data_IF_544192043961
#
_entry.id   IF_544192043961
#
_cell.length_a   1.000
_cell.length_b   1.000
_cell.length_c   1.000
_cell.angle_alpha   90.00
_cell.angle_beta   90.00
_cell.angle_gamma   90.00
#
_symmetry.space_group_name_H-M   'P 1'
#
loop_
_entity.id
_entity.type
_entity.pdbx_description
1 polymer ?
#
# COMPACT_ATOMS: atom_id res chain seq x y z
N UNK A 1 35.35 23.00 44.07
CA UNK A 1 35.66 22.41 42.52
C UNK A 1 35.37 21.09 42.78
N UNK A 2 33.40 20.70 42.02
CA UNK A 2 33.34 19.51 42.06
C UNK A 2 33.54 19.27 40.67
N UNK A 3 33.92 18.09 40.16
CA UNK A 3 33.44 17.29 38.67
C UNK A 3 32.20 16.50 38.98
N UNK A 4 31.23 17.30 38.93
CA UNK A 4 30.20 16.23 38.13
C UNK A 4 30.09 15.35 36.81
N UNK A 5 30.27 14.35 36.82
CA UNK A 5 30.48 13.10 35.53
C UNK A 5 28.83 12.98 35.15
N UNK A 6 28.53 13.29 34.34
CA UNK A 6 27.51 13.19 33.20
C UNK A 6 27.05 11.92 32.76
N UNK A 7 26.95 10.72 33.18
CA UNK A 7 26.84 9.68 32.81
C UNK A 7 26.15 9.09 31.60
N UNK A 8 26.51 9.46 30.32
CA UNK A 8 25.89 9.73 28.97
C UNK A 8 25.15 7.87 29.14
N UNK A 9 23.86 7.78 29.47
CA UNK A 9 23.20 6.32 28.95
C UNK A 9 23.10 5.70 27.63
N UNK A 10 23.50 5.04 27.17
CA UNK A 10 23.34 4.59 25.49
C UNK A 10 22.04 3.80 26.02
N UNK A 11 21.30 4.05 25.51
CA UNK A 11 19.91 3.58 24.90
C UNK A 11 20.15 3.04 23.92
N UNK A 12 20.10 1.76 24.36
CA UNK A 12 20.02 0.71 23.25
C UNK A 12 18.57 0.37 22.52
N UNK A 13 17.60 0.68 21.93
CA UNK A 13 16.85 0.41 21.57
C UNK A 13 16.97 -0.83 20.59
N UNK A 14 16.91 -1.97 21.24
CA UNK A 14 16.37 -3.26 20.34
C UNK A 14 15.34 -3.12 19.45
N UNK A 15 15.56 -2.84 18.19
CA UNK A 15 14.59 -3.29 17.36
C UNK A 15 13.69 -4.01 17.24
N UNK A 16 12.82 -4.50 18.27
CA UNK A 16 11.95 -5.88 18.45
C UNK A 16 10.79 -5.34 17.46
N UNK A 17 11.39 -5.26 16.03
CA UNK A 17 9.86 -4.28 15.33
C UNK A 17 9.59 -5.33 14.36
N UNK A 18 9.43 -6.40 14.65
CA UNK A 18 8.91 -7.71 13.49
C UNK A 18 7.56 -8.51 14.33
N UNK A 19 6.83 -7.79 14.98
CA UNK A 19 5.53 -8.89 15.35
C UNK A 19 4.65 -7.92 16.56
N UNK A 20 3.57 -7.25 16.04
CA UNK A 20 3.21 -6.34 16.84
C UNK A 20 3.01 -4.99 16.34
N UNK A 21 2.52 -4.13 15.13
CA UNK A 21 2.38 -2.41 15.49
C UNK A 21 1.21 -2.47 14.24
N UNK A 22 -0.06 -3.70 14.47
CA UNK A 22 -1.31 -2.84 13.87
C UNK A 22 -1.87 -2.54 15.14
N UNK A 23 -1.22 -1.32 15.46
CA UNK A 23 -2.26 -0.84 16.36
C UNK A 23 -3.52 -0.21 16.01
N UNK A 24 -4.81 -0.50 15.21
CA UNK A 24 -5.85 0.21 14.88
C UNK A 24 -6.64 0.38 16.63
N UNK A 25 -6.74 1.74 16.52
CA UNK A 25 -7.16 2.89 18.06
C UNK A 25 -8.76 1.92 17.50
N UNK A 26 -9.49 1.21 18.80
CA UNK A 26 -10.30 1.71 19.17
C UNK A 26 -10.81 0.54 20.30
N UNK A 27 -11.24 1.38 21.34
CA UNK A 27 -11.64 0.68 23.02
C UNK A 27 -12.86 0.41 23.00
N UNK A 28 -13.13 -0.88 22.96
CA UNK A 28 -14.57 -1.53 23.77
C UNK A 28 -13.97 -3.12 23.98
N UNK A 29 -14.10 -2.84 25.65
CA UNK A 29 -13.42 -4.12 26.01
C UNK A 29 -15.31 -5.25 25.85
N UNK A 30 -15.62 -5.76 25.16
CA UNK A 30 -16.78 -7.20 25.78
C UNK A 30 -15.82 -8.32 25.76
N UNK A 31 -15.36 -9.39 26.87
CA UNK A 31 -15.10 -10.05 26.76
C UNK A 31 -16.28 -11.15 26.82
N UNK A 32 -16.69 -11.64 25.48
CA UNK A 32 -17.17 -12.89 24.84
C UNK A 32 -16.17 -14.24 25.41
N UNK A 33 -16.60 -15.07 25.84
CA UNK A 33 -15.63 -16.17 26.36
C UNK A 33 -15.34 -16.83 24.70
N UNK A 34 -14.14 -17.56 24.99
CA UNK A 34 -13.45 -18.10 24.20
C UNK A 34 -13.72 -20.07 24.77
N UNK A 35 -14.84 -20.26 24.52
CA UNK A 35 -15.05 -21.78 24.00
C UNK A 35 -13.87 -22.15 23.39
N UNK A 36 -13.15 -22.82 24.14
CA UNK A 36 -11.94 -23.50 23.46
C UNK A 36 -12.32 -24.70 22.48
N UNK A 37 -11.65 -24.50 20.97
CA UNK A 37 -12.12 -25.69 20.47
C UNK A 37 -11.89 -27.13 21.09
N UNK A 38 -12.71 -27.94 21.06
CA UNK A 38 -13.14 -29.12 21.12
C UNK A 38 -12.04 -30.19 20.72
N UNK A 39 -11.11 -30.28 20.74
CA UNK A 39 -10.33 -31.24 20.05
C UNK A 39 -10.59 -32.55 19.83
N UNK A 40 -10.88 -33.00 18.25
CA UNK A 40 -11.22 -34.10 17.94
C UNK A 40 -10.90 -35.33 18.97
N UNK A 41 -11.10 -36.27 19.72
CA UNK A 41 -10.39 -37.27 19.89
C UNK A 41 -9.63 -38.06 18.43
N UNK A 42 -8.24 -38.52 18.34
CA UNK A 42 -7.64 -39.02 17.96
C UNK A 42 -8.28 -40.41 17.00
N UNK A 43 -9.76 -40.97 17.26
CA UNK A 43 -10.08 -42.06 16.47
C UNK A 43 -10.94 -41.46 15.40
N UNK A 44 -11.15 -39.74 15.19
CA UNK A 44 -12.14 -39.19 14.75
C UNK A 44 -11.33 -38.28 13.50
N UNK A 45 -10.16 -38.56 13.31
CA UNK A 45 -9.40 -38.01 12.39
C UNK A 45 -9.25 -38.26 10.93
N UNK A 46 -9.85 -37.73 10.19
CA UNK A 46 -10.01 -38.22 8.65
C UNK A 46 -8.85 -37.75 8.04
N UNK A 47 -8.11 -38.57 7.24
CA UNK A 47 -6.79 -37.76 6.16
C UNK A 47 -7.29 -38.35 4.68
N UNK A 48 -7.41 -37.40 4.25
CA UNK A 48 -7.39 -37.18 2.79
C UNK A 48 -6.37 -37.53 1.76
N UNK A 49 -6.69 -38.10 0.71
CA UNK A 49 -5.90 -39.06 0.01
C UNK A 49 -5.56 -37.68 -0.95
N UNK A 50 -4.31 -37.52 -1.33
CA UNK A 50 -3.86 -36.37 -2.03
C UNK A 50 -4.05 -36.29 -3.70
N UNK A 51 -4.04 -37.42 -4.03
CA UNK A 51 -4.49 -38.01 -5.40
C UNK A 51 -5.82 -37.62 -5.68
N UNK A 52 -6.89 -37.42 -4.68
CA UNK A 52 -8.17 -37.03 -5.08
C UNK A 52 -8.17 -35.14 -5.00
N UNK A 53 -6.93 -34.83 -4.69
CA UNK A 53 -7.32 -33.45 -4.69
C UNK A 53 -6.59 -32.76 -6.00
N UNK A 54 -7.96 -32.33 -6.32
CA UNK A 54 -7.44 -31.16 -8.09
C UNK A 54 -6.49 -29.99 -7.67
N UNK A 55 -5.61 -30.02 -8.15
CA UNK A 55 -4.68 -28.98 -8.24
C UNK A 55 -3.30 -29.11 -7.12
N UNK A 56 -3.61 -29.99 -6.15
CA UNK A 56 -2.64 -30.18 -5.52
C UNK A 56 -1.37 -29.52 -5.37
N UNK A 57 -0.73 -29.86 -6.67
CA UNK A 57 0.62 -29.56 -6.69
C UNK A 57 0.48 -28.17 -7.16
N UNK A 58 -0.22 -27.26 -7.36
CA UNK A 58 0.01 -25.75 -7.24
C UNK A 58 -0.35 -25.34 -6.18
N UNK A 59 -0.59 -26.16 -5.05
CA UNK A 59 -0.27 -25.85 -3.69
C UNK A 59 1.07 -25.54 -3.35
N UNK A 60 1.49 -23.98 -2.62
CA UNK A 60 2.74 -24.32 -1.65
C UNK A 60 2.96 -24.11 -0.29
N UNK A 61 3.20 -24.68 0.52
CA UNK A 61 2.94 -24.34 1.64
C UNK A 61 4.40 -24.44 2.40
N UNK A 62 3.96 -23.05 2.84
CA UNK A 62 5.30 -22.31 3.45
C UNK A 62 6.18 -23.25 4.37
N UNK A 63 7.48 -22.99 4.14
CA UNK A 63 8.35 -23.52 4.53
C UNK A 63 8.83 -23.02 6.46
N UNK A 64 8.65 -21.62 6.75
CA UNK A 64 9.31 -21.51 7.56
C UNK A 64 8.03 -20.68 8.97
N UNK A 65 6.30 -20.67 8.12
CA UNK A 65 5.45 -19.87 8.97
C UNK A 65 5.17 -20.71 10.15
N UNK A 66 5.11 -20.19 11.40
CA UNK A 66 4.29 -20.78 12.56
C UNK A 66 2.83 -20.93 12.73
N UNK A 67 1.78 -20.59 11.78
CA UNK A 67 0.58 -20.33 12.26
C UNK A 67 -0.21 -21.89 11.82
N UNK A 68 0.21 -22.66 11.71
CA UNK A 68 -0.60 -23.92 10.97
C UNK A 68 0.00 -24.76 10.25
N UNK A 69 1.29 -24.39 10.12
CA UNK A 69 2.02 -24.82 8.89
C UNK A 69 3.71 -25.88 9.37
N UNK A 70 3.43 -25.63 10.86
CA UNK A 70 4.89 -26.42 11.43
C UNK A 70 4.98 -27.61 10.87
N UNK A 71 3.92 -28.55 10.84
CA UNK A 71 3.72 -30.23 10.45
C UNK A 71 4.36 -30.08 9.08
N UNK A 72 3.55 -28.90 8.17
CA UNK A 72 4.14 -29.14 6.80
C UNK A 72 2.98 -29.30 5.82
N UNK A 73 3.02 -29.78 4.38
CA UNK A 73 1.48 -30.14 3.92
C UNK A 73 1.05 -31.38 3.50
N UNK A 74 1.90 -32.26 4.18
CA UNK A 74 1.59 -33.90 5.13
C UNK A 74 0.34 -33.68 5.84
N UNK A 75 0.17 -32.93 6.83
CA UNK A 75 -0.26 -32.95 8.13
C UNK A 75 -1.61 -31.86 7.31
N UNK A 76 -2.25 -31.10 6.51
CA UNK A 76 -2.74 -30.62 5.75
C UNK A 76 -3.91 -31.41 5.13
N UNK A 77 -3.68 -32.69 5.02
CA UNK A 77 -4.35 -33.48 4.35
C UNK A 77 -5.25 -34.30 5.64
N UNK A 78 -4.97 -33.87 6.96
CA UNK A 78 -5.79 -34.01 8.03
C UNK A 78 -7.05 -33.08 8.46
N UNK A 79 -8.53 -33.82 8.75
CA UNK A 79 -9.28 -32.93 9.10
C UNK A 79 -9.26 -32.24 10.50
N UNK A 80 -8.22 -32.56 10.97
CA UNK A 80 -7.70 -31.91 12.40
C UNK A 80 -6.75 -30.73 12.16
N UNK A 81 -6.44 -30.82 10.96
CA UNK A 81 -5.21 -29.89 10.78
C UNK A 81 -6.17 -28.32 11.19
N UNK A 82 -5.13 -27.06 11.41
CA UNK A 82 -5.64 -25.39 11.34
C UNK A 82 -6.04 -25.27 9.76
N UNK A 83 -4.93 -25.46 8.45
CA UNK A 83 -5.12 -24.93 7.58
C UNK A 83 -5.97 -26.59 6.85
N UNK A 84 -6.64 -27.10 6.08
CA UNK A 84 -6.75 -28.56 5.99
C UNK A 84 -7.80 -28.74 4.61
N UNK A 85 -7.51 -29.43 3.67
CA UNK A 85 -7.47 -29.89 2.44
C UNK A 85 -9.34 -30.14 2.55
N UNK A 86 -9.65 -30.83 3.99
CA UNK A 86 -11.31 -30.94 4.33
C UNK A 86 -12.10 -29.20 4.73
N UNK A 87 -11.17 -28.28 4.42
CA UNK A 87 -11.81 -26.83 4.85
C UNK A 87 -11.16 -26.12 3.84
N UNK A 88 -11.22 -26.07 2.65
CA UNK A 88 -10.82 -25.49 1.35
C UNK A 88 -11.75 -25.41 0.15
N UNK A 89 -11.84 -24.03 -0.28
CA UNK A 89 -12.14 -24.25 -2.15
C UNK A 89 -11.39 -23.40 -3.31
N UNK A 90 -11.65 -23.78 -4.26
CA UNK A 90 -10.33 -23.53 -4.88
C UNK A 90 -11.12 -22.52 -6.05
N UNK A 91 -10.52 -21.53 -6.93
CA UNK A 91 -10.85 -21.41 -8.49
C UNK A 91 -9.95 -21.59 -9.37
N UNK A 92 -9.63 -20.57 -10.36
CA UNK A 92 -8.60 -21.15 -11.60
C UNK A 92 -7.32 -20.35 -10.63
N UNK A 93 -7.13 -19.70 -9.99
CA UNK A 93 -5.87 -18.75 -9.66
C UNK A 93 -5.85 -18.89 -8.03
N UNK A 94 -6.80 -19.61 -7.20
CA UNK A 94 -6.82 -19.37 -5.51
C UNK A 94 -7.13 -20.42 -5.10
N UNK A 95 -6.57 -21.01 -3.88
CA UNK A 95 -7.24 -21.51 -2.88
C UNK A 95 -7.53 -20.48 -2.02
N UNK A 96 -8.75 -20.53 -1.16
CA UNK A 96 -9.17 -20.22 -0.02
C UNK A 96 -9.45 -21.17 1.30
N UNK A 97 -8.68 -21.17 2.34
CA UNK A 97 -8.76 -22.25 3.44
C UNK A 97 -9.48 -21.16 4.40
N UNK A 98 -10.27 -22.15 5.49
CA UNK A 98 -10.48 -21.66 6.42
C UNK A 98 -10.59 -22.14 8.11
N UNK A 99 -10.48 -21.57 9.16
CA UNK A 99 -10.15 -22.35 10.06
C UNK A 99 -11.26 -23.37 10.67
N UNK A 100 -10.87 -24.31 11.48
CA UNK A 100 -11.96 -25.24 12.00
C UNK A 100 -13.31 -24.75 12.55
N UNK A 101 -13.27 -23.23 13.24
CA UNK A 101 -13.91 -22.96 13.63
C UNK A 101 -15.99 -22.88 12.43
N UNK A 102 -15.28 -22.18 11.67
CA UNK A 102 -16.42 -22.31 10.23
C UNK A 102 -17.26 -23.77 9.95
N UNK A 103 -16.59 -24.93 10.74
CA UNK A 103 -17.01 -26.21 9.97
C UNK A 103 -16.71 -26.27 8.44
N UNK A 104 -17.35 -27.28 8.39
CA UNK A 104 -17.43 -27.33 6.99
C UNK A 104 -17.88 -26.40 5.83
N UNK A 105 -18.89 -25.67 5.91
CA UNK A 105 -18.86 -24.43 5.33
C UNK A 105 -19.39 -23.03 6.25
N UNK A 106 -18.16 -22.26 5.68
CA UNK A 106 -18.44 -20.85 6.16
C UNK A 106 -19.54 -20.13 6.32
N UNK A 107 -20.41 -20.02 5.38
CA UNK A 107 -22.03 -19.78 5.21
C UNK A 107 -22.93 -19.96 5.68
N UNK A 108 -22.79 -21.39 6.31
CA UNK A 108 -23.85 -22.45 6.79
C UNK A 108 -24.34 -21.54 7.77
N UNK A 109 -25.70 -22.03 8.16
CA UNK A 109 -26.44 -21.15 9.36
C UNK A 109 -25.90 -21.55 10.45
N UNK A 110 -25.46 -22.80 10.69
CA UNK A 110 -24.77 -23.00 11.98
C UNK A 110 -23.29 -22.20 12.58
N UNK A 111 -22.80 -21.35 11.46
CA UNK A 111 -21.72 -20.29 11.84
C UNK A 111 -22.47 -18.95 12.43
N UNK A 112 -22.03 -18.40 13.33
CA UNK A 112 -22.61 -16.92 13.62
C UNK A 112 -22.95 -16.13 12.19
N UNK A 113 -24.00 -15.08 12.50
CA UNK A 113 -24.12 -14.31 11.20
C UNK A 113 -22.76 -13.12 11.03
N UNK A 114 -22.15 -12.60 12.19
CA UNK A 114 -21.13 -12.12 12.38
C UNK A 114 -20.12 -12.84 11.85
N UNK A 115 -19.76 -14.19 11.60
CA UNK A 115 -18.65 -14.76 11.00
C UNK A 115 -18.89 -15.36 9.74
N UNK A 116 -20.16 -15.33 9.40
CA UNK A 116 -20.53 -16.28 8.03
C UNK A 116 -19.63 -15.39 6.98
N UNK A 117 -19.09 -16.01 6.05
CA UNK A 117 -18.31 -15.58 4.53
C UNK A 117 -18.84 -16.59 3.38
N UNK A 118 -19.16 -16.16 2.38
CA UNK A 118 -19.51 -16.63 0.95
C UNK A 118 -18.58 -16.58 0.46
N UNK A 119 -17.87 -17.67 0.13
CA UNK A 119 -16.47 -18.68 -0.30
C UNK A 119 -16.65 -18.28 -1.80
N UNK A 120 -17.76 -18.56 -2.42
CA UNK A 120 -18.38 -18.28 -3.62
C UNK A 120 -17.90 -16.77 -4.28
N UNK A 121 -18.59 -15.82 -3.41
CA UNK A 121 -18.45 -14.79 -3.66
C UNK A 121 -16.94 -14.23 -3.62
N UNK A 122 -15.65 -14.45 -2.60
CA UNK A 122 -14.72 -14.19 -2.00
C UNK A 122 -14.11 -15.01 -3.35
N UNK A 123 -14.39 -15.84 -3.99
CA UNK A 123 -13.34 -16.65 -5.25
C UNK A 123 -13.73 -15.19 -6.22
N UNK A 124 -14.94 -15.53 -6.30
CA UNK A 124 -15.63 -14.43 -7.55
C UNK A 124 -14.74 -13.29 -7.92
N UNK A 125 -14.77 -12.24 -6.61
CA UNK A 125 -14.17 -11.29 -6.56
C UNK A 125 -12.66 -11.48 -6.68
N UNK A 126 -12.06 -12.51 -6.06
CA UNK A 126 -11.10 -12.70 -5.94
C UNK A 126 -9.92 -12.59 -7.70
N UNK A 127 -10.67 -13.48 -8.87
CA UNK A 127 -10.56 -14.13 -9.54
C UNK A 127 -11.18 -12.48 -11.06
N UNK A 128 -11.55 -11.48 -10.17
CA UNK A 128 -12.04 -10.17 -10.65
C UNK A 128 -10.42 -9.48 -10.54
N UNK A 129 -10.25 -8.92 -9.04
CA UNK A 129 -8.70 -8.88 -9.09
C UNK A 129 -7.47 -8.99 -9.63
N UNK A 130 -7.53 -10.31 -9.62
CA UNK A 130 -6.49 -11.28 -10.17
C UNK A 130 -6.60 -10.69 -11.93
N UNK A 131 -6.98 -10.81 -12.42
CA UNK A 131 -7.58 -10.39 -13.51
C UNK A 131 -7.10 -8.57 -13.52
N UNK A 132 -7.52 -7.98 -13.12
CA UNK A 132 -7.08 -6.36 -12.97
C UNK A 132 -5.51 -6.17 -13.13
N UNK A 133 -4.95 -7.07 -12.12
CA UNK A 133 -3.33 -7.12 -11.79
C UNK A 133 -2.68 -7.90 -12.81
N UNK A 134 -3.33 -8.71 -13.51
CA UNK A 134 -2.30 -9.69 -14.36
C UNK A 134 -2.66 -8.79 -16.23
N UNK A 135 -3.88 -8.46 -16.45
CA UNK A 135 -4.56 -8.28 -17.60
C UNK A 135 -4.05 -6.29 -17.56
N UNK A 136 -4.66 -5.90 -16.62
CA UNK A 136 -4.92 -4.15 -16.90
C UNK A 136 -3.64 -3.80 -16.48
N UNK A 137 -3.23 -4.00 -15.54
CA UNK A 137 -1.94 -3.54 -15.23
C UNK A 137 -0.80 -3.82 -15.06
N UNK A 138 -0.50 -5.67 -15.43
CA UNK A 138 0.90 -6.01 -16.13
C UNK A 138 1.43 -6.30 -14.78
N UNK A 139 1.40 -6.47 -13.58
CA UNK A 139 2.11 -6.17 -12.52
C UNK A 139 2.67 -8.25 -12.36
N UNK A 140 2.33 -9.33 -13.11
CA UNK A 140 2.49 -10.41 -13.39
C UNK A 140 2.68 -10.46 -14.90
N UNK A 141 3.78 -11.94 -15.48
CA UNK A 141 3.59 -12.15 -16.72
C UNK A 141 3.41 -13.73 -17.01
N UNK A 142 2.18 -14.10 -16.82
CA UNK A 142 1.69 -15.42 -16.65
C UNK A 142 1.76 -15.95 -18.46
N UNK A 143 1.68 -17.49 -18.66
CA UNK A 143 1.72 -18.19 -19.26
C UNK A 143 3.11 -18.40 -20.17
N UNK A 144 4.25 -17.81 -19.88
CA UNK A 144 5.04 -17.44 -20.51
C UNK A 144 6.64 -18.20 -19.79
N UNK A 145 6.57 -18.53 -18.37
CA UNK A 145 7.28 -19.12 -17.65
C UNK A 145 8.49 -18.26 -17.22
N UNK A 146 7.67 -16.90 -16.91
CA UNK A 146 8.26 -15.69 -16.04
C UNK A 146 7.37 -15.66 -14.80
N UNK A 147 6.35 -16.20 -14.67
CA UNK A 147 5.92 -15.82 -13.40
C UNK A 147 6.08 -17.45 -12.55
N UNK A 148 6.03 -16.96 -10.93
CA UNK A 148 5.43 -18.51 -10.16
C UNK A 148 4.30 -18.94 -10.31
N UNK A 149 3.30 -17.73 -10.78
CA UNK A 149 2.12 -17.88 -10.98
C UNK A 149 1.38 -19.04 -11.99
N UNK A 150 2.41 -19.16 -12.69
CA UNK A 150 2.47 -20.63 -14.09
C UNK A 150 2.21 -21.67 -13.07
N UNK A 151 2.53 -21.77 -12.17
CA UNK A 151 3.13 -23.57 -11.46
C UNK A 151 2.11 -23.25 -10.27
N UNK A 152 1.60 -22.18 -9.57
CA UNK A 152 1.34 -22.27 -8.33
C UNK A 152 -0.29 -21.15 -8.23
N UNK A 153 -0.76 -21.41 -6.98
CA UNK A 153 -1.78 -20.41 -7.26
C UNK A 153 -2.04 -19.92 -5.73
N UNK A 154 -2.39 -18.08 -5.96
CA UNK A 154 -2.37 -17.89 -4.96
C UNK A 154 -3.29 -17.74 -3.39
N UNK A 155 -3.10 -17.79 -2.32
CA UNK A 155 -3.73 -18.33 -1.43
C UNK A 155 -4.41 -17.63 -0.19
N UNK A 156 -5.61 -17.62 0.38
CA UNK A 156 -6.44 -16.83 1.12
C UNK A 156 -6.46 -17.91 2.35
N UNK A 157 -6.92 -16.67 3.79
CA UNK A 157 -6.47 -17.48 4.84
C UNK A 157 -7.83 -17.10 5.38
N UNK A 158 -8.66 -17.64 5.72
CA UNK A 158 -10.08 -17.10 6.18
C UNK A 158 -10.12 -17.76 7.69
N UNK A 159 -9.93 -16.55 8.90
CA UNK A 159 -9.58 -16.89 10.01
C UNK A 159 -10.96 -16.54 11.21
N UNK A 160 -11.29 -17.53 11.99
CA UNK A 160 -12.10 -17.52 12.58
C UNK A 160 -12.56 -16.38 14.06
N UNK A 161 -12.38 -15.08 13.38
CA UNK A 161 -12.36 -14.26 14.63
C UNK A 161 -12.83 -12.99 14.08
N UNK A 162 -13.37 -12.21 15.44
CA UNK A 162 -14.49 -11.32 15.03
C UNK A 162 -13.66 -10.15 15.05
N UNK A 163 -12.47 -10.01 15.45
CA UNK A 163 -11.23 -9.21 14.92
C UNK A 163 -10.74 -8.87 14.08
N UNK A 164 -10.61 -7.59 13.48
CA UNK A 164 -10.73 -7.00 12.07
C UNK A 164 -8.93 -7.34 11.80
N UNK A 165 -9.22 -7.85 10.85
CA UNK A 165 -7.82 -8.34 10.22
C UNK A 165 -7.75 -8.21 8.39
N UNK A 166 -6.89 -7.70 8.12
CA UNK A 166 -6.63 -8.05 6.55
C UNK A 166 -5.30 -7.68 6.30
N UNK A 167 -4.36 -8.61 5.89
CA UNK A 167 -3.58 -8.68 5.30
C UNK A 167 -2.48 -9.22 3.88
N UNK A 168 -2.05 -8.11 3.49
CA UNK A 168 -1.50 -9.17 2.05
C UNK A 168 -0.01 -9.06 1.70
N UNK A 169 0.53 -10.18 1.17
CA UNK A 169 1.55 -10.38 1.36
C UNK A 169 2.58 -11.87 0.63
N UNK A 170 2.97 -12.60 0.80
CA UNK A 170 2.83 -13.69 0.26
C UNK A 170 4.24 -14.89 0.93
N UNK A 171 4.51 -16.05 0.89
CA UNK A 171 5.46 -17.01 1.48
C UNK A 171 6.74 -17.17 0.70
N UNK A 172 7.76 -16.93 1.10
CA UNK A 172 8.78 -17.75 0.58
C UNK A 172 9.62 -17.57 -0.22
N UNK A 173 9.29 -15.99 -0.60
CA UNK A 173 9.25 -15.00 -2.10
C UNK A 173 8.99 -16.15 -3.48
N UNK A 174 8.16 -16.65 -3.10
CA UNK A 174 7.52 -17.60 -4.23
C UNK A 174 5.78 -17.32 -4.61
N UNK A 175 5.00 -17.24 -3.66
CA UNK A 175 3.84 -17.05 -4.27
C UNK A 175 2.91 -15.98 -2.91
N UNK A 176 2.21 -15.23 -3.69
CA UNK A 176 1.32 -13.91 -3.11
C UNK A 176 -0.02 -14.71 -2.24
N UNK A 177 -0.01 -14.44 -0.79
CA UNK A 177 -1.02 -14.91 -0.17
C UNK A 177 -1.60 -13.88 0.76
N UNK A 178 -3.18 -13.94 1.22
CA UNK A 178 -3.61 -13.23 2.43
C UNK A 178 -4.17 -13.44 3.38
N UNK A 179 -4.49 -12.98 4.48
CA UNK A 179 -5.12 -13.61 5.72
C UNK A 179 -6.28 -12.35 6.41
N UNK A 180 -7.50 -13.08 6.46
CA UNK A 180 -8.70 -11.95 6.45
C UNK A 180 -9.37 -12.39 7.60
N UNK A 181 -10.45 -11.38 8.17
CA UNK A 181 -11.58 -12.15 8.90
C UNK A 181 -12.56 -11.74 8.11
N UNK A 182 -13.70 -12.49 8.81
CA UNK A 182 -15.14 -12.56 7.96
C UNK A 182 -15.34 -11.12 7.55
N UNK A 183 -15.29 -10.10 8.73
CA UNK A 183 -15.66 -8.52 8.77
C UNK A 183 -15.25 -7.70 7.11
N UNK A 184 -13.96 -8.13 6.92
CA UNK A 184 -13.40 -7.61 5.37
C UNK A 184 -14.06 -8.40 4.32
N UNK A 185 -14.84 -9.21 4.35
CA UNK A 185 -15.68 -10.14 3.30
C UNK A 185 -16.96 -9.27 3.40
N UNK A 186 -17.16 -8.52 3.61
CA UNK A 186 -19.05 -8.03 4.28
C UNK A 186 -19.33 -6.52 3.87
N UNK A 187 -19.55 -6.64 2.71
CA UNK A 187 -19.57 -7.54 1.02
C UNK A 187 -17.90 -7.15 0.51
N UNK A 188 -17.14 -8.50 -0.01
CA UNK A 188 -16.20 -8.57 -0.56
C UNK A 188 -15.94 -7.36 -1.17
N UNK A 189 -15.13 -6.45 -1.37
CA UNK A 189 -14.94 -5.12 -2.02
C UNK A 189 -13.27 -4.75 -1.87
N UNK A 190 -13.24 -3.36 -1.91
CA UNK A 190 -12.12 -3.15 -1.94
C UNK A 190 -10.88 -3.23 -1.20
N UNK A 191 -11.49 -3.52 -0.07
CA UNK A 191 -10.09 -4.09 1.16
C UNK A 191 -9.80 -5.73 0.51
N UNK A 192 -10.33 -6.43 0.24
CA UNK A 192 -9.78 -7.59 -0.42
C UNK A 192 -9.13 -7.32 -1.67
N UNK A 193 -9.11 -6.32 -2.40
CA UNK A 193 -8.58 -5.82 -3.54
C UNK A 193 -7.29 -5.58 -3.53
N UNK A 194 -7.27 -4.30 -2.16
CA UNK A 194 -5.84 -3.61 -1.59
C UNK A 194 -4.85 -4.93 -1.25
N UNK A 195 -5.63 -6.11 -0.36
CA UNK A 195 -4.75 -7.00 0.16
C UNK A 195 -4.43 -8.13 -1.10
N UNK A 196 -5.11 -8.26 -2.05
CA UNK A 196 -4.61 -8.88 -3.17
C UNK A 196 -3.52 -8.03 -4.09
N UNK A 197 -3.96 -7.08 -4.02
CA UNK A 197 -2.27 -5.84 -4.48
C UNK A 197 -1.44 -6.02 -3.82
N UNK A 198 -1.31 -6.11 -2.80
CA UNK A 198 0.03 -6.28 -1.54
C UNK A 198 0.48 -7.63 -2.08
N UNK A 199 -0.32 -8.85 -2.14
CA UNK A 199 0.15 -10.06 -2.72
C UNK A 199 1.03 -10.33 -4.35
N UNK A 200 0.43 -8.97 -5.21
CA UNK A 200 1.06 -9.06 -6.53
C UNK A 200 2.24 -8.20 -6.18
N UNK A 201 2.58 -7.12 -5.65
CA UNK A 201 3.61 -6.16 -5.44
C UNK A 201 4.50 -6.76 -4.99
N UNK A 202 4.23 -8.22 -3.78
CA UNK A 202 4.99 -9.33 -3.69
C UNK A 202 5.21 -10.24 -4.70
N UNK A 203 4.58 -10.62 -5.50
CA UNK A 203 4.66 -11.02 -6.67
C UNK A 203 6.24 -10.95 -7.42
N UNK A 204 5.88 -9.37 -7.76
CA UNK A 204 7.16 -8.86 -8.71
C UNK A 204 8.58 -9.44 -8.34
N UNK A 205 8.47 -9.08 -7.01
CA UNK A 205 10.00 -9.69 -6.48
C UNK A 205 10.38 -11.47 -6.31
N UNK A 206 8.54 -11.95 -6.46
CA UNK A 206 8.91 -13.55 -6.69
C UNK A 206 9.48 -13.55 -7.55
N UNK A 207 8.84 -13.12 -8.57
CA UNK A 207 9.11 -13.91 -9.81
C UNK A 207 10.77 -13.12 -10.92
N UNK A 208 10.77 -12.29 -10.12
CA UNK A 208 12.49 -11.92 -10.61
C UNK A 208 13.07 -12.88 -9.44
N UNK A 209 13.12 -13.41 -8.73
CA UNK A 209 13.68 -14.98 -8.34
C UNK A 209 13.64 -15.87 -9.45
N UNK A 210 12.37 -15.96 -9.05
CA UNK A 210 12.16 -17.36 -10.24
C UNK A 210 12.59 -16.84 -11.53
N UNK A 211 12.84 -15.88 -12.23
CA UNK A 211 13.76 -15.84 -14.09
C UNK A 211 14.90 -15.70 -13.39
N UNK A 212 15.51 -15.34 -12.64
CA UNK A 212 17.07 -14.94 -11.72
C UNK A 212 17.65 -13.97 -12.64
N UNK A 213 16.88 -12.78 -12.36
CA UNK A 213 16.77 -11.34 -12.43
C UNK A 213 17.09 -10.77 -11.56
N UNK A 214 16.66 -11.05 -10.59
CA UNK A 214 16.97 -11.17 -9.30
C UNK A 214 18.02 -11.88 -8.32
N UNK A 215 19.08 -11.52 -7.29
CA UNK A 215 19.81 -12.61 -6.73
C UNK A 215 19.74 -12.04 -5.33
N UNK A 216 19.02 -13.03 -4.24
CA UNK A 216 19.14 -12.45 -3.01
C UNK A 216 20.93 -11.95 -2.23
N UNK A 217 20.52 -11.08 -1.60
CA UNK A 217 21.33 -10.37 -0.91
C UNK A 217 21.39 -10.91 0.39
N UNK A 218 22.74 -11.41 0.89
CA UNK A 218 22.88 -11.99 2.84
C UNK A 218 23.29 -11.12 3.28
N UNK A 219 22.54 -10.68 4.36
CA UNK A 219 22.79 -9.53 5.28
C UNK A 219 23.70 -9.99 6.78
N UNK A 220 24.34 -9.08 7.10
CA UNK A 220 25.10 -9.09 7.99
C UNK A 220 24.57 -10.05 9.73
N UNK A 221 23.21 -9.82 9.52
CA UNK A 221 21.81 -10.60 10.71
C UNK A 221 21.61 -11.48 10.58
N UNK A 222 21.96 -12.23 9.44
CA UNK A 222 21.92 -13.58 8.55
C UNK A 222 20.51 -13.74 7.61
N UNK A 223 20.18 -12.38 7.37
CA UNK A 223 18.29 -12.31 6.81
C UNK A 223 18.80 -12.51 5.25
N UNK A 224 17.90 -12.37 4.57
CA UNK A 224 18.32 -12.16 2.85
C UNK A 224 17.36 -10.99 2.64
N UNK A 225 17.56 -10.51 1.68
CA UNK A 225 17.09 -9.05 0.75
C UNK A 225 17.26 -9.24 -0.64
N UNK A 226 15.71 -9.35 -0.72
CA UNK A 226 15.52 -9.35 -2.27
C UNK A 226 15.39 -8.34 -2.95
N UNK A 227 16.80 -7.97 -3.79
CA UNK A 227 16.73 -6.28 -4.27
C UNK A 227 15.92 -6.11 -5.90
N UNK A 228 14.45 -6.49 -5.72
CA UNK A 228 13.89 -5.96 -6.69
C UNK A 228 12.08 -5.83 -5.68
N UNK A 229 11.55 -4.80 -6.75
CA UNK A 229 10.50 -4.10 -6.23
C UNK A 229 10.72 -3.30 -4.75
N UNK A 230 9.77 -2.48 -3.91
CA UNK A 230 9.51 -1.88 -3.16
C UNK A 230 9.07 -2.82 -2.22
N UNK A 231 8.85 -3.81 -2.01
CA UNK A 231 8.17 -5.24 -0.64
C UNK A 231 7.75 -4.64 -0.11
N UNK A 232 7.95 -4.09 1.13
CA UNK A 232 7.21 -3.51 2.50
C UNK A 232 7.67 -2.62 2.70
N UNK A 233 8.71 -1.93 1.80
CA UNK A 233 9.61 -0.51 2.30
C UNK A 233 10.51 -0.29 1.14
N UNK A 234 11.05 1.05 0.69
CA UNK A 234 12.23 0.90 0.15
C UNK A 234 13.31 2.02 0.86
N UNK A 235 14.43 2.15 0.04
CA UNK A 235 15.48 2.20 0.77
C UNK A 235 16.45 1.03 1.44
N UNK A 236 17.54 2.13 2.16
CA UNK A 236 18.09 1.03 2.81
C UNK A 236 17.77 0.15 4.08
N UNK A 237 17.72 -0.98 4.24
CA UNK A 237 16.60 -1.85 5.23
C UNK A 237 15.36 -1.35 4.59
N UNK A 238 14.72 -1.10 4.26
CA UNK A 238 13.42 -1.04 4.21
C UNK A 238 13.18 1.15 5.23
N UNK A 239 14.18 2.09 5.27
CA UNK A 239 14.59 3.09 6.37
C UNK A 239 13.40 4.31 5.27
N UNK A 240 12.71 3.32 3.88
CA UNK A 240 12.13 4.78 3.29
C UNK A 240 10.86 4.42 3.93
N UNK A 241 9.85 3.77 4.76
CA UNK A 241 8.73 3.03 5.13
C UNK A 241 8.03 2.32 4.21
N UNK A 242 6.79 2.30 4.58
CA UNK A 242 6.06 1.18 3.40
C UNK A 242 4.79 2.10 3.01
N UNK A 243 5.15 3.26 3.21
CA UNK A 243 3.95 4.14 2.32
C UNK A 243 3.81 4.12 1.24
N UNK A 244 4.85 3.68 0.35
CA UNK A 244 4.18 3.33 -1.17
C UNK A 244 3.63 2.28 -1.50
N UNK A 245 3.78 0.81 -0.48
CA UNK A 245 3.40 0.23 -0.67
C UNK A 245 1.71 -0.04 -0.94
N UNK A 246 1.43 0.55 0.41
CA UNK A 246 0.15 0.97 1.01
C UNK A 246 -0.46 1.89 0.06
N UNK A 247 -0.33 2.82 -1.14
CA UNK A 247 -0.96 3.98 -0.98
C UNK A 247 -0.65 3.10 -2.40
N UNK A 248 -0.19 2.39 -3.35
CA UNK A 248 -0.24 1.57 -4.40
C UNK A 248 -1.58 0.53 -4.08
N UNK A 249 -1.14 -0.34 -2.84
CA UNK A 249 -2.40 -1.65 -2.99
C UNK A 249 -4.36 -0.42 -3.32
N UNK A 250 -3.77 0.94 -2.56
CA UNK A 250 -5.08 1.23 -2.26
C UNK A 250 -5.55 2.22 -4.05
N UNK A 251 -4.65 2.07 -4.47
CA UNK A 251 -4.64 2.48 -6.02
C UNK A 251 -5.30 1.62 -6.68
N UNK A 252 -4.42 0.21 -6.78
CA UNK A 252 -4.93 -0.97 -7.34
C UNK A 252 -6.45 -1.68 -6.93
N UNK A 253 -7.13 -1.49 -5.66
CA UNK A 253 -8.39 -1.79 -5.55
C UNK A 253 -9.16 -0.98 -5.97
N UNK A 254 -8.99 0.51 -6.31
CA UNK A 254 -9.62 1.74 -7.02
C UNK A 254 -9.44 1.21 -8.60
N UNK A 255 -8.86 0.39 -9.12
CA UNK A 255 -9.20 -0.05 -10.62
C UNK A 255 -10.55 -0.99 -10.88
N UNK A 256 -11.03 -1.34 -9.56
CA UNK A 256 -12.32 -1.92 -10.08
C UNK A 256 -13.61 -1.05 -8.84
N UNK A 257 -12.81 -0.33 -8.24
CA UNK A 257 -13.96 0.29 -7.39
C UNK A 257 -13.47 2.05 -7.46
N UNK A 258 -13.95 2.58 -8.69
CA UNK A 258 -13.01 3.90 -8.87
C UNK A 258 -13.71 5.15 -7.98
N UNK A 259 -15.08 4.50 -7.95
CA UNK A 259 -15.96 5.88 -6.68
C UNK A 259 -15.13 5.80 -5.59
N UNK A 260 -14.88 5.11 -4.96
CA UNK A 260 -14.38 4.99 -3.75
C UNK A 260 -13.29 5.83 -3.30
N UNK A 261 -12.25 6.32 -4.34
CA UNK A 261 -11.12 7.44 -4.40
C UNK A 261 -11.62 8.33 -3.88
N UNK A 262 -12.82 8.98 -3.62
CA UNK A 262 -13.64 10.06 -3.13
C UNK A 262 -14.56 10.06 -1.91
N UNK A 263 -13.92 8.82 -1.36
CA UNK A 263 -14.47 8.79 -0.29
C UNK A 263 -13.90 9.44 0.89
N UNK A 264 -15.56 10.60 1.45
CA UNK A 264 -15.43 11.45 2.18
C UNK A 264 -14.65 11.10 3.88
N UNK A 265 -15.08 9.84 4.11
CA UNK A 265 -14.85 9.45 5.43
C UNK A 265 -14.20 8.63 5.87
N UNK A 266 -12.79 8.51 4.94
CA UNK A 266 -12.17 7.87 5.00
C UNK A 266 -10.71 8.53 4.38
N UNK A 267 -10.10 7.85 3.78
CA UNK A 267 -8.39 8.02 2.87
C UNK A 267 -8.31 9.32 2.34
N UNK A 268 -9.68 9.83 1.58
CA UNK A 268 -9.84 10.84 1.08
C UNK A 268 -9.93 12.37 2.00
N UNK A 269 -10.61 12.15 3.04
CA UNK A 269 -10.57 13.16 3.88
C UNK A 269 -9.12 13.41 5.10
N UNK A 270 -8.16 12.11 4.59
CA UNK A 270 -6.94 12.73 5.50
C UNK A 270 -5.84 13.14 4.03
N UNK A 271 -6.04 12.89 3.45
CA UNK A 271 -5.63 13.61 2.03
C UNK A 271 -5.59 15.16 1.91
N UNK A 272 -7.05 14.98 1.45
CA UNK A 272 -8.01 17.16 1.84
C UNK A 272 -6.99 17.68 2.29
N UNK A 273 -6.34 17.28 4.13
CA UNK A 273 -5.97 18.14 5.09
C UNK A 273 -4.49 17.73 5.36
N UNK A 274 -3.66 16.75 4.58
CA UNK A 274 -2.59 16.41 4.43
C UNK A 274 -1.61 16.25 3.20
N UNK A 275 -2.69 16.99 1.94
CA UNK A 275 -1.39 16.86 0.90
C UNK A 275 -0.10 17.93 1.06
N UNK A 276 -0.20 18.40 2.30
CA UNK A 276 1.47 19.42 2.17
C UNK A 276 2.49 18.54 2.49
N UNK A 277 1.88 17.31 3.27
CA UNK A 277 3.49 16.01 3.59
C UNK A 277 3.61 15.51 2.34
N UNK A 278 5.14 15.31 2.70
CA UNK A 278 5.71 14.33 1.39
C UNK A 278 5.12 12.71 1.19
N UNK A 279 4.44 12.74 -0.15
CA UNK A 279 3.86 11.97 -0.77
C UNK A 279 3.92 10.19 0.50
N UNK A 280 5.16 10.28 0.43
CA UNK A 280 5.78 8.13 0.81
C UNK A 280 5.77 8.93 2.70
N UNK A 281 5.03 10.13 3.32
CA UNK A 281 5.03 9.82 4.72
C UNK A 281 4.02 8.84 5.10
N UNK A 282 4.24 8.18 6.12
CA UNK A 282 3.43 7.26 6.86
C UNK A 282 1.98 7.80 7.14
N UNK A 283 1.38 8.61 7.66
CA UNK A 283 0.56 9.41 7.85
C UNK A 283 -0.16 9.08 6.70
N UNK A 284 0.10 9.22 5.37
CA UNK A 284 -0.64 9.30 4.67
C UNK A 284 -0.66 7.74 3.86
N UNK A 285 0.28 6.66 3.88
CA UNK A 285 0.49 5.68 3.20
C UNK A 285 -1.10 5.49 2.65
N UNK A 286 -2.01 5.65 3.22
CA UNK A 286 -3.70 4.90 2.83
C UNK A 286 -4.08 6.30 1.85
N UNK A 287 -3.55 7.06 1.67
CA UNK A 287 -4.10 8.14 1.28
C UNK A 287 -3.25 9.17 -0.09
N UNK A 288 -2.18 8.48 -0.33
CA UNK A 288 -1.17 9.29 -1.33
C UNK A 288 -1.44 8.63 -2.47
N UNK A 289 -2.37 7.84 -2.68
CA UNK A 289 -3.05 7.30 -4.34
C UNK A 289 -2.84 8.52 -5.50
N UNK A 290 -2.73 9.63 -4.81
CA UNK A 290 -3.20 10.20 -6.53
C UNK A 290 -1.86 10.29 -7.41
N UNK A 291 -0.66 9.97 -7.00
CA UNK A 291 0.31 10.21 -8.05
C UNK A 291 0.36 8.65 -8.76
N UNK A 292 -0.32 7.99 -8.57
CA UNK A 292 -0.59 6.53 -9.24
C UNK A 292 -1.38 6.88 -10.71
N UNK A 293 -2.58 7.51 -10.40
CA UNK A 293 -3.45 7.93 -11.40
C UNK A 293 -2.92 9.63 -12.69
N UNK A 294 -1.56 10.36 -11.85
CA UNK A 294 -1.19 11.43 -12.35
C UNK A 294 0.09 10.49 -13.38
N UNK A 295 0.76 9.38 -12.65
CA UNK A 295 1.88 8.50 -13.59
C UNK A 295 1.18 7.81 -14.28
N UNK A 296 0.23 7.24 -14.17
CA UNK A 296 -0.81 6.35 -15.37
C UNK A 296 -1.25 7.12 -16.89
N UNK A 297 -1.62 8.26 -16.48
CA UNK A 297 -1.97 9.11 -17.43
C UNK A 297 -1.00 10.20 -18.10
N UNK A 298 -0.07 10.18 -17.84
CA UNK A 298 0.62 10.77 -17.96
C UNK A 298 2.24 9.74 -19.03
N UNK A 299 2.02 8.65 -18.51
CA UNK A 299 2.69 7.96 -18.72
C UNK A 299 2.17 6.43 -19.99
N UNK A 300 1.20 6.68 -19.07
CA UNK A 300 0.35 5.10 -19.54
C UNK A 300 0.06 3.97 -18.56
N UNK A 301 -0.83 3.30 -18.91
CA UNK A 301 -1.04 2.36 -17.34
C UNK A 301 -0.32 1.61 -17.45
N UNK A 302 0.78 1.12 -18.23
CA UNK A 302 1.98 0.47 -17.73
C UNK A 302 2.86 0.76 -17.23
N UNK A 303 3.29 1.88 -17.30
CA UNK A 303 4.08 2.90 -15.95
C UNK A 303 3.71 2.29 -14.65
N UNK A 304 2.83 2.04 -14.47
CA UNK A 304 2.86 1.25 -12.76
C UNK A 304 3.41 0.23 -12.73
N UNK A 305 3.12 -1.08 -13.63
CA UNK A 305 3.82 -2.30 -12.98
C UNK A 305 5.15 -1.90 -13.38
N UNK A 306 5.81 -1.03 -14.53
CA UNK A 306 7.15 -0.71 -14.82
C UNK A 306 7.71 -0.01 -13.73
N UNK A 307 7.55 0.41 -12.81
CA UNK A 307 8.11 1.09 -11.59
C UNK A 307 8.53 0.32 -10.86
N UNK A 308 7.48 -0.51 -10.25
CA UNK A 308 7.76 -2.01 -9.66
C UNK A 308 8.86 -2.91 -9.99
N UNK A 309 8.88 -3.14 -11.09
CA UNK A 309 9.40 -4.10 -12.19
C UNK A 309 10.91 -3.73 -11.96
N UNK A 310 11.19 -2.30 -12.66
CA UNK A 310 12.72 -1.37 -12.59
C UNK A 310 13.09 -1.06 -11.70
N UNK A 311 12.32 -1.24 -10.81
CA UNK A 311 13.36 -0.79 -8.99
C UNK A 311 14.35 -1.42 -8.78
N UNK A 312 15.08 -0.56 -8.60
CA UNK A 312 16.40 -1.43 -8.04
C UNK A 312 16.63 -0.50 -6.82
N UNK A 313 16.85 -1.70 -5.87
CA UNK A 313 17.86 -1.50 -4.46
C UNK A 313 19.14 -0.16 -4.42
N UNK A 314 19.21 0.38 -3.81
CA UNK A 314 18.30 0.55 -2.68
C UNK A 314 17.53 2.06 -3.14
N UNK A 315 16.68 2.32 -4.02
CA UNK A 315 16.03 3.41 -4.79
C UNK A 315 14.66 3.54 -4.28
N UNK A 316 14.40 4.56 -3.66
CA UNK A 316 12.95 5.20 -3.58
C UNK A 316 12.17 5.34 -5.05
N UNK A 317 10.55 4.99 -4.74
CA UNK A 317 9.88 5.41 -5.87
C UNK A 317 9.82 6.59 -6.81
N UNK A 318 10.77 7.51 -6.09
CA UNK A 318 10.84 8.85 -6.85
C UNK A 318 12.01 8.69 -7.36
N UNK A 319 13.17 8.55 -7.10
CA UNK A 319 14.29 8.18 -7.79
C UNK A 319 14.47 6.78 -8.79
N UNK A 320 13.61 5.81 -8.53
CA UNK A 320 13.19 4.93 -9.57
C UNK A 320 12.33 5.56 -10.90
N UNK A 321 11.68 6.18 -10.71
CA UNK A 321 10.71 7.35 -11.60
C UNK A 321 11.79 8.26 -12.43
N UNK A 322 12.07 8.93 -11.38
CA UNK A 322 13.24 10.19 -11.98
C UNK A 322 14.42 9.05 -13.12
N UNK A 323 14.81 8.38 -12.78
CA UNK A 323 15.91 7.29 -13.60
C UNK A 323 15.19 6.99 -15.00
N UNK A 324 13.79 6.64 -14.68
CA UNK A 324 12.71 5.78 -15.60
C UNK A 324 12.33 7.28 -16.65
N UNK A 325 11.97 8.04 -16.29
CA UNK A 325 11.04 9.27 -16.72
C UNK A 325 11.63 10.64 -17.23
N UNK A 326 12.62 10.74 -16.35
CA UNK A 326 13.48 11.97 -16.43
C UNK A 326 15.49 12.18 -16.49
N UNK A 327 15.70 11.09 -17.14
CA UNK A 327 17.07 10.66 -17.17
C UNK A 327 18.02 11.34 -16.24
N UNK A 328 17.24 11.08 -14.88
CA UNK A 328 18.23 11.43 -13.91
C UNK A 328 18.04 12.76 -13.30
N UNK A 329 17.35 13.61 -14.17
CA UNK A 329 17.06 15.12 -13.95
C UNK A 329 16.25 15.08 -12.65
N UNK A 330 16.46 15.90 -11.86
CA UNK A 330 15.79 16.95 -10.57
C UNK A 330 14.91 17.93 -10.45
N UNK A 331 15.38 18.88 -12.06
CA UNK A 331 14.36 19.50 -12.72
C UNK A 331 13.38 19.25 -13.78
N UNK A 332 13.76 18.16 -14.17
CA UNK A 332 12.08 17.30 -14.74
C UNK A 332 11.48 16.92 -14.05
N UNK A 333 12.31 15.93 -12.56
CA UNK A 333 11.13 15.30 -11.70
C UNK A 333 10.99 16.54 -10.90
N UNK A 334 10.91 17.44 -10.59
CA UNK A 334 10.02 18.63 -10.05
C UNK A 334 9.03 19.46 -10.83
N UNK A 335 9.41 19.06 -12.05
CA UNK A 335 8.30 20.11 -13.08
C UNK A 335 7.16 19.11 -12.58
N UNK A 336 7.75 17.68 -13.17
CA UNK A 336 6.43 16.21 -13.12
C UNK A 336 5.51 16.42 -11.82
N UNK A 337 6.12 17.18 -10.47
CA UNK A 337 5.95 17.42 -9.28
C UNK A 337 5.05 17.92 -9.57
N UNK A 338 5.40 19.50 -10.34
CA UNK A 338 4.50 20.38 -10.12
C UNK A 338 3.00 19.49 -10.85
N UNK A 339 3.31 19.66 -11.95
CA UNK A 339 2.41 19.68 -12.66
C UNK A 339 1.48 18.45 -12.33
N UNK A 340 1.52 17.47 -11.73
CA UNK A 340 1.00 16.80 -10.93
C UNK A 340 0.27 16.80 -9.47
N UNK A 341 0.92 18.46 -8.70
CA UNK A 341 0.20 19.12 -8.04
C UNK A 341 -1.25 19.82 -8.55
N UNK A 342 -0.90 20.32 -9.73
CA UNK A 342 -1.84 21.03 -10.23
C UNK A 342 -2.85 19.85 -10.87
N UNK A 343 -3.03 18.77 -10.75
CA UNK A 343 -3.91 17.96 -11.64
C UNK A 343 -4.89 18.04 -10.24
N UNK A 344 -4.18 17.53 -8.79
CA UNK A 344 -4.51 17.55 -7.66
C UNK A 344 -5.67 18.98 -6.67
N UNK A 345 -5.49 19.93 -7.35
CA UNK A 345 -5.60 21.13 -7.30
C UNK A 345 -7.36 20.77 -8.01
N UNK A 346 -7.59 20.41 -8.62
CA UNK A 346 -9.12 20.17 -9.20
C UNK A 346 -9.77 18.87 -9.47
N UNK A 347 -8.40 17.84 -8.99
CA UNK A 347 -8.75 16.10 -9.67
C UNK A 347 -8.91 16.12 -10.68
N UNK A 348 -8.70 16.96 -11.54
CA UNK A 348 -8.70 16.62 -13.35
C UNK A 348 -7.34 15.46 -13.95
N UNK A 349 -8.09 14.32 -13.18
CA UNK A 349 -7.84 12.77 -13.46
C UNK A 349 -8.89 12.32 -14.23
N UNK A 350 -8.42 11.80 -15.71
CA UNK A 350 -8.79 10.88 -16.88
C UNK A 350 -10.09 10.42 -16.22
N UNK A 351 -9.54 9.01 -15.07
CA UNK A 351 -9.96 7.80 -14.86
C UNK A 351 -10.85 8.06 -13.77
N UNK A 352 -10.75 8.74 -13.09
CA UNK A 352 -11.52 9.06 -12.29
C UNK A 352 -12.87 10.43 -12.16
N UNK A 353 -12.73 11.30 -13.35
CA UNK A 353 -12.85 12.57 -13.91
C UNK A 353 -14.48 12.81 -13.48
N UNK A 354 -15.21 11.34 -13.87
CA UNK A 354 -16.57 11.45 -13.69
C UNK A 354 -17.17 11.28 -11.94
N UNK A 355 -16.20 10.93 -11.41
CA UNK A 355 -16.95 10.61 -9.91
C UNK A 355 -16.30 12.02 -8.95
N UNK A 356 -15.68 13.11 -9.48
CA UNK A 356 -15.29 14.09 -8.56
C UNK A 356 -16.27 15.02 -8.32
N UNK A 357 -17.61 14.96 -9.51
CA UNK A 357 -19.12 16.12 -9.08
C UNK A 357 -18.78 15.50 -7.44
N UNK A 358 -18.93 14.57 -6.65
CA UNK A 358 -19.44 14.21 -5.30
C UNK A 358 -18.21 14.88 -4.22
N UNK A 359 -16.83 15.22 -4.86
CA UNK A 359 -15.86 15.55 -4.49
C UNK A 359 -15.42 16.94 -3.69
N UNK A 360 -15.60 17.04 -2.10
CA UNK A 360 -15.22 18.18 -1.64
C UNK A 360 -14.41 18.67 -1.58
N UNK A 361 -13.74 19.76 -2.83
CA UNK A 361 -12.13 20.30 -2.52
C UNK A 361 -12.18 20.96 -1.74
N UNK A 362 -11.11 21.03 -0.93
CA UNK A 362 -10.66 21.71 0.40
C UNK A 362 -9.34 22.13 -0.33
N UNK A 363 -9.19 23.84 0.72
CA UNK A 363 -7.90 24.36 0.39
C UNK A 363 -7.64 24.56 2.28
N UNK A 364 -6.85 23.13 2.82
CA UNK A 364 -6.61 23.43 4.09
C UNK A 364 -5.31 23.89 4.60
N UNK A 365 -4.71 24.69 3.60
CA UNK A 365 -3.59 25.26 3.53
C UNK A 365 -3.86 26.36 5.34
N UNK A 366 -3.54 26.66 6.04
CA UNK A 366 -3.48 27.89 7.02
C UNK A 366 -2.83 28.89 6.69
N UNK A 367 -3.02 30.28 6.63
CA UNK A 367 -2.62 31.56 6.31
C UNK A 367 -2.52 32.48 7.47
N UNK A 368 -1.66 32.86 7.68
CA UNK A 368 -1.88 33.91 8.58
C UNK A 368 -1.43 35.37 7.67
N UNK A 369 -1.85 36.13 8.29
CA UNK A 369 -2.15 37.64 7.23
C UNK A 369 -0.81 38.95 8.19
N UNK A 370 0.08 39.13 7.63
CA UNK A 370 1.42 39.76 8.30
C UNK A 370 1.36 41.43 7.39
N UNK A 371 1.72 42.45 7.93
CA UNK A 371 2.08 43.14 7.05
C UNK A 371 2.43 43.79 5.67
N UNK A 372 1.38 43.58 4.41
CA UNK A 372 1.86 43.28 3.24
C UNK A 372 2.03 41.93 2.63
N UNK A 373 1.83 40.89 3.30
CA UNK A 373 2.10 39.53 2.92
C UNK A 373 1.27 38.45 3.49
N UNK A 374 0.79 36.80 3.44
CA UNK A 374 0.50 35.97 3.62
C UNK A 374 1.65 35.08 3.83
N UNK A 375 1.61 34.22 5.35
CA UNK A 375 2.62 33.42 5.42
C UNK A 375 1.95 31.81 5.80
N UNK A 376 2.44 31.07 5.56
CA UNK A 376 2.02 29.40 5.93
C UNK A 376 2.05 29.37 6.95
N UNK A 377 1.06 28.99 7.68
CA UNK A 377 1.50 28.49 9.20
C UNK A 377 2.50 26.97 9.11
N UNK A 378 3.59 27.08 10.17
CA UNK A 378 4.32 26.42 10.30
C UNK A 378 3.57 24.60 10.34
N UNK A 379 2.68 24.37 10.70
CA UNK A 379 1.92 23.19 10.42
C UNK A 379 1.35 22.98 9.31
N UNK A 380 1.63 23.62 7.96
CA UNK A 380 1.33 23.52 6.74
C UNK A 380 2.41 23.53 6.01
N UNK A 381 3.53 23.71 6.12
CA UNK A 381 4.79 24.02 5.71
C UNK A 381 4.61 22.63 4.70
N UNK A 382 5.37 23.05 3.30
CA UNK A 382 4.83 21.39 2.63
C UNK A 382 6.20 20.43 2.65
N UNK A 383 6.37 19.50 2.71
CA UNK A 383 7.11 18.30 2.79
C UNK A 383 7.59 18.27 1.27
N UNK A 384 9.18 17.68 0.88
CA UNK A 384 9.99 17.72 0.21
C UNK A 384 8.63 17.68 -1.59
N UNK A 385 7.97 16.56 -1.28
CA UNK A 385 6.72 16.59 -1.96
C UNK A 385 5.35 17.11 -1.93
N UNK A 386 5.40 17.56 -0.84
CA UNK A 386 4.57 18.19 -0.53
C UNK A 386 3.92 19.31 -1.45
N UNK A 387 2.23 19.38 -1.13
CA UNK A 387 2.35 20.99 -1.89
C UNK A 387 0.87 21.43 -0.86
N UNK A 388 0.96 23.21 -1.19
CA UNK A 388 -0.05 23.50 -0.78
C UNK A 388 -1.12 24.61 -1.94
N UNK A 389 -2.13 24.47 -1.42
CA UNK A 389 -3.24 24.69 -2.51
C UNK A 389 -3.92 26.12 -2.13
N UNK A 390 -3.37 26.98 -2.77
CA UNK A 390 -4.40 28.83 -1.92
C UNK A 390 -4.64 29.21 -2.79
N UNK A 391 -6.11 29.53 -2.67
CA UNK A 391 -7.49 30.16 -3.59
C UNK A 391 -6.56 31.55 -3.61
N UNK A 392 -6.77 32.27 -4.91
CA UNK A 392 -6.47 33.38 -5.32
C UNK A 392 -7.96 33.99 -5.82
N UNK A 393 -8.15 35.35 -5.04
CA UNK A 393 -9.34 36.30 -5.26
C UNK A 393 -8.99 36.65 -7.10
N UNK A 394 -9.65 36.44 -7.87
CA UNK A 394 -9.39 36.73 -9.13
C UNK A 394 -10.42 37.38 -9.47
N UNK A 395 -9.94 38.54 -10.04
CA UNK A 395 -10.98 39.82 -10.75
C UNK A 395 -11.80 39.23 -11.98
N UNK A 396 -12.79 39.96 -12.58
CA UNK A 396 -13.33 39.28 -13.74
C UNK A 396 -12.87 39.85 -14.62
N UNK A 397 -11.88 40.93 -14.55
CA UNK A 397 -10.98 41.34 -15.59
C UNK A 397 -9.81 42.05 -14.78
N UNK A 398 -8.74 41.51 -15.63
CA UNK A 398 -7.02 42.06 -15.45
C UNK A 398 -6.43 40.81 -14.91
N UNK A 399 -5.36 41.16 -14.53
CA UNK A 399 -4.07 40.16 -14.02
C UNK A 399 -4.07 39.97 -12.65
N UNK A 400 -3.60 38.89 -11.93
CA UNK A 400 -3.35 38.22 -10.46
C UNK A 400 -2.08 38.08 -10.63
N UNK A 401 -0.93 38.66 -10.37
CA UNK A 401 0.42 38.33 -9.70
C UNK A 401 0.07 37.96 -8.26
N UNK A 402 0.77 36.77 -7.95
CA UNK A 402 1.25 36.42 -6.57
C UNK A 402 2.86 36.20 -6.82
N UNK A 403 3.35 36.52 -5.65
CA UNK A 403 5.19 36.34 -5.56
C UNK A 403 5.09 35.72 -3.89
N UNK A 404 5.56 34.69 -4.62
CA UNK A 404 6.18 33.89 -3.69
C UNK A 404 8.03 33.79 -2.94
N UNK A 405 7.82 34.39 -1.65
CA UNK A 405 8.87 34.63 -1.09
C UNK A 405 9.98 33.33 -0.29
N UNK A 406 10.98 32.75 -0.21
CA UNK A 406 11.23 31.52 0.86
C UNK A 406 12.58 32.41 1.70
N UNK A 407 12.43 31.66 2.59
CA UNK A 407 13.56 32.09 3.83
C UNK A 407 14.39 31.80 3.65
N UNK A 408 15.86 32.28 3.76
CA UNK A 408 16.99 31.86 3.15
C UNK A 408 17.59 30.60 4.47
N UNK A 409 18.19 29.69 3.83
CA UNK A 409 17.97 28.51 4.47
C UNK A 409 19.23 28.50 5.69
N UNK A 410 18.85 28.14 6.66
CA UNK A 410 19.65 27.74 8.02
C UNK A 410 19.08 29.02 8.99
N UNK A 411 17.85 29.96 8.72
CA UNK A 411 17.55 31.03 9.56
C UNK A 411 16.09 30.26 9.98
N UNK A 412 15.93 30.95 11.62
CA UNK A 412 14.88 30.22 12.38
C UNK A 412 13.73 30.18 11.30
N UNK A 413 13.58 31.62 11.06
CA UNK A 413 12.31 31.52 10.29
C UNK A 413 12.20 30.76 8.55
N UNK A 414 13.21 30.40 8.29
CA UNK A 414 13.51 29.28 7.05
C UNK A 414 13.04 27.88 7.50
N UNK A 415 12.67 27.50 8.58
CA UNK A 415 12.31 26.87 9.17
C UNK A 415 11.00 26.46 8.95
N UNK A 416 10.43 27.92 9.39
CA UNK A 416 9.17 28.22 8.75
C UNK A 416 8.52 28.23 7.71
N UNK A 417 8.95 28.41 6.87
CA UNK A 417 8.72 28.50 5.30
C UNK A 417 9.55 27.95 4.28
N UNK A 418 9.20 26.82 4.19
CA UNK A 418 9.97 25.60 3.24
C UNK A 418 9.51 26.23 1.89
N UNK A 419 8.29 26.28 1.73
CA UNK A 419 7.78 26.89 0.07
C UNK A 419 8.07 27.61 -0.87
N UNK A 420 9.67 27.47 -0.22
CA UNK A 420 10.26 28.68 -1.50
C UNK A 420 11.35 28.46 -2.20
N UNK A 421 11.10 28.19 -3.42
CA UNK A 421 12.63 28.13 -4.61
C UNK A 421 13.25 29.05 -4.11
N UNK A 422 14.42 28.83 -3.52
CA UNK A 422 15.74 29.29 -3.42
C UNK A 422 16.39 28.97 -5.02
N UNK A 423 17.20 29.98 -5.23
CA UNK A 423 18.28 30.01 -6.38
C UNK A 423 19.77 29.17 -5.90
N UNK A 424 20.16 28.70 -6.95
CA UNK A 424 21.64 28.24 -6.26
C UNK A 424 22.57 29.26 -5.65
N UNK A 425 22.28 30.58 -5.13
CA UNK A 425 22.64 31.26 -4.06
C UNK A 425 22.24 31.49 -2.99
N UNK A 426 20.67 31.16 -2.63
CA UNK A 426 20.22 31.30 -1.59
C UNK A 426 19.12 32.63 -1.48
N UNK A 427 18.74 33.08 -2.95
CA UNK A 427 18.15 33.74 -2.98
C UNK A 427 16.69 33.41 -3.46
N UNK A 428 15.98 33.76 -2.61
CA UNK A 428 14.41 33.82 -2.78
C UNK A 428 14.14 34.26 -3.85
N UNK A 429 13.47 33.43 -5.03
CA UNK A 429 13.19 34.08 -6.27
C UNK A 429 12.30 33.30 -7.35
N UNK A 430 10.64 33.48 -7.05
CA UNK A 430 9.88 32.47 -7.90
C UNK A 430 8.97 33.53 -8.26
N UNK A 431 8.55 33.57 -9.52
CA UNK A 431 7.11 34.33 -10.26
C UNK A 431 5.79 32.99 -10.25
N UNK A 432 5.19 33.33 -10.22
CA UNK A 432 4.16 32.05 -9.93
C UNK A 432 3.52 32.02 -11.20
N UNK A 433 4.16 31.64 -12.51
CA UNK A 433 3.66 30.92 -13.62
C UNK A 433 2.15 30.24 -13.58
N UNK A 434 0.99 30.71 -14.51
CA UNK A 434 -0.12 30.26 -14.57
C UNK A 434 -0.01 29.38 -15.68
N UNK A 435 -0.80 27.82 -14.75
CA UNK A 435 -0.87 26.93 -15.71
C UNK A 435 -2.06 26.70 -15.80
N UNK A 436 -2.95 26.83 -16.68
CA UNK A 436 -4.09 26.27 -16.87
C UNK A 436 -4.44 24.46 -16.24
N UNK A 437 -5.62 23.64 -16.38
CA UNK A 437 -5.72 22.85 -15.77
C UNK A 437 -5.06 21.43 -17.09
N UNK A 438 -4.34 21.51 -17.72
CA UNK A 438 -3.90 21.40 -18.95
C UNK A 438 -1.77 20.98 -18.65
N UNK A 439 -1.66 21.74 -17.84
CA UNK A 439 -0.17 22.07 -17.07
C UNK A 439 0.21 22.94 -18.61
N UNK A 440 -0.47 23.78 -19.06
CA UNK A 440 0.59 24.77 -20.32
C UNK A 440 0.33 26.10 -19.30
N UNK A 441 1.43 26.98 -20.01
CA UNK A 441 2.10 27.80 -19.20
C UNK A 441 0.76 28.94 -19.90
N UNK A 442 0.12 29.83 -19.26
CA UNK A 442 -1.05 30.86 -19.83
C UNK A 442 0.15 32.36 -19.77
#
# INVERSE_FOLDING_TARGET
MKHSKLKTGIMIVLSLFFLLSFGSCSSSNDSIGTDTPVNPKPSDVKVMDKSKIVDYNKYHCPAKWNEGFEKGAEYMLRSDARWSWWRMKQSEHFFVFWEPGFGDDPNAESVPEALRVDIDDLLQKAEQFYKTNVEKLGMATVGQGKSVLDNHKMQIYLLYQTEWLATGSGYDDKIGALWVNPSTCKPVGSTIGHEIGHSFQYQVSADKLFTGEATPIDRADGSQLVPAGFRYGFGENGAGGCAYWEQCAQWQSFQDYPNECFDQDTHYAVWLKNHHRHFNHEFMRYASYWFQYWLTEKHGIESYARIWKESKYPEDPLQTYMRIYCNNSLDALYKDLYAYSAHCADYDFKAVHQYKKEAAISYSTKLYKNDGYYQVAYTNCPGTTGFNLIPLNVPASGKVGATLEGLAPGSALAAADPGTVVDGDGNAKSTVTKYNSQGNTQ
#
